data_IF_739844613578
#
_entry.id   IF_739844613578
#
_cell.length_a   1.000
_cell.length_b   1.000
_cell.length_c   1.000
_cell.angle_alpha   90.00
_cell.angle_beta   90.00
_cell.angle_gamma   90.00
#
_symmetry.space_group_name_H-M   'P 1'
#
loop_
_entity.id
_entity.type
_entity.pdbx_description
1 polymer ?
#
# COMPACT_ATOMS: atom_id res chain seq x y z
N UNK A 1 -5.90 9.65 24.36
CA UNK A 1 -4.46 9.50 23.15
C UNK A 1 -4.37 10.44 22.93
N UNK A 2 -3.03 10.98 23.04
CA UNK A 2 -2.50 12.17 22.77
C UNK A 2 -2.62 12.37 21.23
N UNK A 3 -2.53 13.16 20.18
CA UNK A 3 -2.39 13.43 19.03
C UNK A 3 -1.10 13.47 18.23
N UNK A 4 -0.18 13.60 19.44
CA UNK A 4 1.24 13.15 19.05
C UNK A 4 1.92 12.00 18.54
N UNK A 5 1.15 10.87 19.72
CA UNK A 5 0.94 9.27 20.02
C UNK A 5 0.83 9.02 18.33
N UNK A 6 -0.86 9.41 18.33
CA UNK A 6 -1.25 8.30 16.80
C UNK A 6 -0.23 9.55 15.42
N UNK A 7 0.26 10.27 15.45
CA UNK A 7 1.20 10.95 14.31
C UNK A 7 2.59 10.19 14.51
N UNK A 8 3.30 9.72 15.51
CA UNK A 8 3.99 9.44 15.66
C UNK A 8 3.91 8.09 15.19
N UNK A 9 2.85 7.31 15.81
CA UNK A 9 2.74 5.83 14.80
C UNK A 9 2.29 5.59 13.62
N UNK A 10 1.94 7.10 12.73
CA UNK A 10 1.43 7.01 11.22
C UNK A 10 3.12 7.22 10.95
N UNK A 11 3.79 8.45 11.32
CA UNK A 11 5.17 8.33 10.81
C UNK A 11 5.84 7.04 10.44
N UNK A 12 6.09 6.37 11.53
CA UNK A 12 6.60 5.29 12.03
C UNK A 12 6.14 4.04 10.89
N UNK A 13 4.84 3.88 10.30
CA UNK A 13 4.57 3.24 9.76
C UNK A 13 4.77 3.57 8.38
N UNK A 14 5.02 4.84 7.92
CA UNK A 14 4.77 5.21 6.68
C UNK A 14 6.96 4.99 6.43
N UNK A 15 7.80 5.79 7.46
CA UNK A 15 8.95 5.48 7.24
C UNK A 15 9.92 3.65 7.19
N UNK A 16 8.70 2.88 7.91
CA UNK A 16 9.08 1.61 7.46
C UNK A 16 8.61 0.95 6.29
N UNK A 17 7.44 1.68 5.55
CA UNK A 17 7.08 1.03 4.61
C UNK A 17 8.14 1.59 2.73
N UNK A 18 8.62 2.76 3.47
CA UNK A 18 9.57 3.52 2.55
C UNK A 18 10.74 3.16 2.51
N UNK A 19 11.37 2.49 3.74
CA UNK A 19 12.34 1.78 4.23
C UNK A 19 12.30 0.25 3.10
N UNK A 20 11.16 -0.37 3.29
CA UNK A 20 11.12 -1.77 2.66
C UNK A 20 11.12 -1.75 1.16
N UNK A 21 10.28 -0.60 0.91
CA UNK A 21 10.27 -0.23 -0.73
C UNK A 21 11.64 0.03 -1.39
N UNK A 22 12.64 0.86 -0.95
CA UNK A 22 13.71 1.83 -1.11
C UNK A 22 15.15 0.89 -0.67
N UNK A 23 14.97 -0.76 -0.33
CA UNK A 23 15.95 -1.45 0.08
C UNK A 23 15.70 -2.78 -0.85
N UNK A 24 16.18 -2.40 -2.04
CA UNK A 24 15.76 -3.92 -3.00
C UNK A 24 16.92 -4.68 -2.51
N UNK A 25 16.62 -5.97 -2.70
CA UNK A 25 17.78 -7.02 -2.51
C UNK A 25 18.97 -6.61 -3.61
N UNK A 26 20.37 -6.88 -3.12
CA UNK A 26 21.99 -6.69 -3.48
C UNK A 26 21.62 -7.72 -5.42
N UNK A 27 21.53 -7.35 -6.54
CA UNK A 27 21.48 -7.85 -7.61
C UNK A 27 22.20 -8.91 -7.32
N UNK A 28 23.55 -8.87 -7.73
CA UNK A 28 24.42 -9.52 -7.62
C UNK A 28 23.97 -11.23 -6.78
N UNK A 29 23.38 -10.88 -5.76
CA UNK A 29 22.83 -12.14 -4.82
C UNK A 29 21.94 -12.90 -5.52
N UNK A 30 20.74 -12.21 -6.30
CA UNK A 30 19.86 -12.73 -6.76
C UNK A 30 20.39 -13.67 -8.10
N UNK A 31 21.30 -12.81 -8.94
CA UNK A 31 21.77 -13.36 -9.92
C UNK A 31 22.51 -14.83 -9.72
N UNK A 32 23.37 -14.52 -8.57
CA UNK A 32 24.20 -15.86 -8.52
C UNK A 32 23.28 -16.84 -8.04
N UNK A 33 22.93 -16.46 -6.87
CA UNK A 33 21.23 -17.35 -6.39
C UNK A 33 20.79 -18.44 -7.48
N UNK A 34 20.02 -17.52 -8.47
CA UNK A 34 19.33 -18.27 -9.55
C UNK A 34 20.30 -19.00 -10.40
N UNK A 35 21.25 -18.56 -10.96
CA UNK A 35 22.45 -19.03 -11.69
C UNK A 35 22.88 -20.17 -11.09
N UNK A 36 23.40 -20.47 -9.90
CA UNK A 36 23.76 -21.78 -8.97
C UNK A 36 23.09 -22.75 -9.07
N UNK A 37 21.70 -22.42 -8.69
CA UNK A 37 20.56 -23.22 -8.58
C UNK A 37 20.22 -23.93 -10.59
N UNK A 38 20.13 -23.00 -11.15
CA UNK A 38 19.87 -23.89 -12.20
C UNK A 38 21.09 -24.60 -13.12
N UNK A 39 22.31 -23.74 -13.07
CA UNK A 39 23.50 -24.65 -13.27
C UNK A 39 23.52 -26.17 -12.70
N UNK A 40 22.80 -26.52 -11.14
CA UNK A 40 23.05 -27.51 -10.39
C UNK A 40 22.30 -28.15 -11.11
N UNK A 41 21.03 -27.59 -11.49
CA UNK A 41 19.67 -29.02 -11.84
C UNK A 41 20.11 -29.27 -13.29
N UNK A 42 20.61 -28.44 -14.11
CA UNK A 42 21.08 -29.08 -15.09
C UNK A 42 22.00 -29.98 -14.90
N UNK A 43 23.17 -29.71 -14.33
CA UNK A 43 23.83 -31.30 -14.13
C UNK A 43 23.52 -32.53 -13.28
N UNK A 44 22.05 -32.14 -12.54
CA UNK A 44 21.50 -32.91 -11.50
C UNK A 44 21.36 -34.68 -12.56
N UNK A 45 20.35 -34.48 -13.98
CA UNK A 45 20.44 -35.90 -14.89
C UNK A 45 21.28 -35.73 -14.96
N UNK A 46 22.75 -35.70 -15.35
CA UNK A 46 23.86 -36.64 -15.83
C UNK A 46 24.83 -37.06 -14.48
N UNK A 47 24.70 -36.43 -13.85
CA UNK A 47 25.02 -37.02 -12.05
C UNK A 47 24.44 -38.30 -11.92
N UNK A 48 22.57 -38.29 -11.65
CA UNK A 48 21.53 -39.15 -10.95
C UNK A 48 21.62 -40.38 -12.70
N UNK A 49 22.20 -40.36 -13.86
CA UNK A 49 22.21 -41.11 -15.06
C UNK A 49 23.71 -42.24 -14.88
N UNK A 50 24.28 -41.77 -14.00
CA UNK A 50 25.72 -42.67 -13.71
C UNK A 50 25.17 -43.45 -12.34
N UNK A 51 24.38 -43.39 -11.64
CA UNK A 51 23.62 -44.16 -11.08
C UNK A 51 22.47 -44.72 -10.44
N UNK A 52 21.43 -44.44 -11.40
CA UNK A 52 20.00 -45.04 -11.43
C UNK A 52 19.75 -45.93 -13.30
N UNK A 53 19.99 -47.13 -13.32
CA UNK A 53 20.16 -47.87 -14.12
C UNK A 53 18.48 -47.60 -14.95
N UNK A 54 17.54 -47.60 -14.25
CA UNK A 54 16.38 -47.19 -15.37
C UNK A 54 16.32 -45.98 -15.77
N UNK A 55 16.11 -45.49 -16.53
CA UNK A 55 16.03 -44.34 -17.42
C UNK A 55 14.66 -43.54 -17.13
N UNK A 56 13.35 -44.16 -16.79
CA UNK A 56 12.24 -44.02 -16.43
C UNK A 56 12.18 -43.57 -15.34
N UNK A 57 12.73 -44.09 -14.31
CA UNK A 57 12.49 -43.67 -12.87
C UNK A 57 13.86 -42.66 -12.59
N UNK A 58 14.90 -42.53 -13.52
CA UNK A 58 15.74 -41.28 -13.24
C UNK A 58 15.08 -40.18 -13.58
N UNK A 59 14.51 -40.16 -14.96
CA UNK A 59 13.74 -38.81 -15.64
C UNK A 59 12.45 -38.21 -14.29
N UNK A 60 11.88 -39.53 -13.78
CA UNK A 60 10.63 -39.05 -13.20
C UNK A 60 11.79 -38.18 -11.32
N UNK A 61 12.92 -38.69 -10.93
CA UNK A 61 13.37 -37.71 -9.72
C UNK A 61 13.80 -36.38 -10.61
N UNK A 62 14.47 -36.55 -11.37
CA UNK A 62 14.88 -35.24 -12.10
C UNK A 62 13.92 -34.00 -12.39
N UNK A 63 12.49 -34.53 -12.40
CA UNK A 63 11.55 -34.07 -12.72
C UNK A 63 11.01 -33.44 -11.43
N UNK A 64 10.73 -34.03 -10.62
CA UNK A 64 10.60 -33.65 -9.19
C UNK A 64 11.41 -32.49 -8.52
N UNK A 65 12.93 -33.19 -9.25
CA UNK A 65 13.54 -31.95 -7.67
C UNK A 65 13.29 -30.90 -8.97
N UNK A 66 13.77 -30.83 -9.91
CA UNK A 66 13.44 -29.80 -10.87
C UNK A 66 12.29 -28.81 -10.69
N UNK A 67 11.32 -29.30 -10.89
CA UNK A 67 9.85 -28.83 -10.33
C UNK A 67 10.08 -27.88 -9.09
N UNK A 68 10.56 -28.75 -8.12
CA UNK A 68 10.66 -28.06 -7.15
C UNK A 68 11.79 -26.87 -6.56
N UNK A 69 12.92 -27.01 -7.30
CA UNK A 69 13.86 -25.78 -6.92
C UNK A 69 13.46 -24.96 -8.29
N UNK A 70 13.14 -24.99 -9.17
CA UNK A 70 12.63 -23.97 -10.08
C UNK A 70 11.10 -23.23 -9.48
N UNK A 71 9.94 -24.29 -8.82
CA UNK A 71 9.29 -23.23 -8.55
C UNK A 71 9.20 -22.55 -6.87
N UNK A 72 10.40 -22.95 -6.41
CA UNK A 72 10.76 -22.32 -5.08
C UNK A 72 11.68 -21.08 -5.68
N UNK A 73 12.45 -21.02 -6.89
CA UNK A 73 13.14 -20.15 -7.18
C UNK A 73 11.99 -19.12 -7.82
N UNK A 74 11.23 -19.63 -8.78
CA UNK A 74 9.83 -18.81 -9.30
C UNK A 74 8.95 -17.97 -8.05
N UNK A 75 8.88 -19.02 -6.95
CA UNK A 75 8.02 -18.19 -5.83
C UNK A 75 8.84 -16.89 -4.83
N UNK A 76 10.08 -17.23 -5.07
CA UNK A 76 10.45 -16.43 -4.21
C UNK A 76 10.92 -15.16 -4.91
N UNK A 77 10.87 -15.33 -6.47
CA UNK A 77 10.95 -14.44 -7.45
C UNK A 77 9.97 -13.07 -6.72
N UNK A 78 8.45 -13.98 -7.03
CA UNK A 78 7.31 -12.81 -7.31
C UNK A 78 7.37 -12.28 -5.41
N UNK A 79 7.93 -13.36 -4.12
CA UNK A 79 7.73 -12.57 -3.19
C UNK A 79 8.86 -11.20 -2.77
N UNK A 80 9.38 -10.86 -3.85
CA UNK A 80 10.60 -10.03 -3.81
C UNK A 80 10.09 -8.48 -4.23
N UNK A 81 8.97 -8.61 -4.84
CA UNK A 81 8.09 -7.62 -5.23
C UNK A 81 6.72 -7.59 -5.09
N UNK A 82 6.73 -7.07 -3.52
CA UNK A 82 5.05 -7.30 -2.89
C UNK A 82 4.46 -5.97 -3.42
N UNK A 83 4.94 -5.09 -4.14
CA UNK A 83 3.88 -3.76 -4.00
C UNK A 83 4.13 -3.38 -6.41
N UNK A 84 3.77 -4.45 -6.48
CA UNK A 84 4.06 -4.56 -7.78
C UNK A 84 2.67 -4.09 -8.40
N UNK A 85 2.08 -5.29 -9.27
CA UNK A 85 0.87 -5.34 -10.11
C UNK A 85 0.52 -6.73 -10.83
N UNK A 86 0.97 -7.62 -10.15
CA UNK A 86 1.13 -8.72 -9.89
C UNK A 86 -0.30 -9.08 -9.28
N UNK A 87 -1.07 -10.13 -9.45
CA UNK A 87 -2.14 -10.98 -8.42
C UNK A 87 -2.07 -11.18 -7.51
N UNK A 88 -1.12 -11.50 -6.99
CA UNK A 88 -0.40 -11.90 -5.55
C UNK A 88 0.39 -10.78 -4.67
N UNK A 89 0.41 -9.26 -5.27
CA UNK A 89 1.16 -8.41 -4.51
C UNK A 89 -0.40 -7.40 -3.27
N UNK A 90 0.40 -6.52 -2.61
CA UNK A 90 -0.62 -6.13 -1.77
C UNK A 90 -1.82 -5.03 -2.59
N UNK A 91 -2.76 -4.94 -2.96
CA UNK A 91 -3.64 -3.68 -2.77
C UNK A 91 -3.04 -2.59 -2.69
N UNK A 92 -2.40 -2.09 -3.31
CA UNK A 92 -2.39 -1.09 -2.95
C UNK A 92 -3.07 0.42 -2.97
N UNK A 93 -3.81 0.31 -4.52
CA UNK A 93 -4.58 1.28 -4.46
C UNK A 93 -5.93 1.03 -4.05
N UNK A 94 -6.55 -0.11 -3.45
CA UNK A 94 -7.25 -0.12 -2.29
C UNK A 94 -6.85 0.96 -1.18
N UNK A 95 -6.07 0.17 -0.29
CA UNK A 95 -5.58 1.01 0.94
C UNK A 95 -5.44 2.27 0.56
N UNK A 96 -5.06 3.25 -0.55
CA UNK A 96 -5.22 4.30 -0.81
C UNK A 96 -6.60 4.55 -0.60
N UNK A 97 -7.53 3.85 -1.40
CA UNK A 97 -8.88 4.22 -1.46
C UNK A 97 -9.66 4.09 -0.22
N UNK A 98 -9.27 3.12 0.39
CA UNK A 98 -9.59 3.39 2.06
C UNK A 98 -9.17 4.07 2.88
N UNK A 99 -7.64 4.16 2.80
CA UNK A 99 -7.45 5.77 3.51
C UNK A 99 -8.27 7.39 2.99
N UNK A 100 -8.69 7.43 2.05
CA UNK A 100 -8.90 8.88 1.47
C UNK A 100 -10.02 8.56 1.86
N UNK A 101 -10.95 7.77 1.96
CA UNK A 101 -12.30 7.44 2.42
C UNK A 101 -12.48 7.47 3.75
N UNK A 102 -11.60 6.88 4.54
CA UNK A 102 -11.52 7.17 5.73
C UNK A 102 -11.46 8.83 6.28
N UNK A 103 -10.27 9.46 5.81
CA UNK A 103 -10.64 10.69 6.24
C UNK A 103 -11.31 11.58 5.84
N UNK A 104 -11.93 11.64 5.03
CA UNK A 104 -13.06 12.29 4.15
C UNK A 104 -14.36 11.82 5.69
N UNK A 105 -14.70 10.73 5.65
CA UNK A 105 -15.35 10.46 6.80
C UNK A 105 -15.50 11.22 7.59
N UNK A 106 -13.88 10.98 8.21
CA UNK A 106 -14.00 11.48 9.72
C UNK A 106 -14.53 13.20 9.42
N UNK A 107 -13.64 13.95 8.81
CA UNK A 107 -14.10 15.08 8.20
C UNK A 107 -15.36 15.52 8.09
N UNK A 108 -16.47 14.91 7.23
CA UNK A 108 -17.34 15.45 7.32
C UNK A 108 -18.43 14.88 8.69
N UNK A 109 -17.80 13.63 9.38
CA UNK A 109 -18.67 13.58 10.93
C UNK A 109 -18.15 14.92 11.87
N UNK A 110 -17.03 15.60 11.59
CA UNK A 110 -16.62 17.18 12.12
C UNK A 110 -17.18 18.01 11.85
N UNK A 111 -17.26 18.37 10.60
CA UNK A 111 -18.40 19.11 9.72
C UNK A 111 -19.40 19.42 10.61
N UNK A 112 -20.51 18.20 10.65
CA UNK A 112 -21.80 18.23 11.16
C UNK A 112 -21.80 18.44 12.35
N UNK A 113 -20.82 17.98 13.71
CA UNK A 113 -20.83 18.19 14.46
C UNK A 113 -20.80 19.63 15.22
N UNK A 114 -20.26 20.44 14.33
CA UNK A 114 -19.74 22.12 14.55
C UNK A 114 -20.87 22.94 14.17
N UNK A 115 -21.64 22.47 12.58
CA UNK A 115 -22.51 22.77 12.31
C UNK A 115 -23.93 22.93 13.03
N UNK A 116 -24.09 21.89 13.91
CA UNK A 116 -24.91 21.29 15.11
C UNK A 116 -25.09 22.58 15.74
N UNK A 117 -23.38 22.77 16.38
CA UNK A 117 -22.81 23.41 17.50
C UNK A 117 -23.30 25.03 17.56
N UNK A 118 -23.08 25.30 15.55
CA UNK A 118 -23.22 26.70 15.67
C UNK A 118 -24.77 27.04 15.98
N UNK A 119 -25.20 26.66 15.10
CA UNK A 119 -27.02 26.38 15.59
C UNK A 119 -27.63 26.68 16.79
N UNK A 120 -27.16 25.94 17.42
CA UNK A 120 -27.23 25.56 19.39
C UNK A 120 -26.97 26.89 19.62
N UNK A 121 -25.41 27.41 19.24
CA UNK A 121 -24.97 28.23 19.78
C UNK A 121 -25.01 29.76 19.62
N UNK A 122 -25.47 30.08 18.15
CA UNK A 122 -25.68 31.21 18.18
C UNK A 122 -24.37 32.07 17.29
N UNK A 123 -22.82 31.36 17.46
CA UNK A 123 -22.28 31.79 17.70
C UNK A 123 -21.08 31.09 15.95
N UNK A 124 -20.58 31.52 15.07
CA UNK A 124 -19.93 31.36 13.90
C UNK A 124 -18.45 30.25 14.12
N UNK A 125 -18.66 29.20 15.22
CA UNK A 125 -17.52 28.85 15.14
C UNK A 125 -17.47 27.79 14.08
N UNK A 126 -17.55 27.63 12.99
CA UNK A 126 -17.64 27.00 11.78
C UNK A 126 -16.46 28.34 11.50
N UNK A 127 -16.70 29.49 11.26
CA UNK A 127 -15.40 30.13 10.43
C UNK A 127 -14.23 30.17 10.98
N UNK A 128 -14.09 29.74 12.27
CA UNK A 128 -13.02 30.05 13.37
C UNK A 128 -12.75 28.66 13.02
N UNK A 129 -13.36 27.79 12.96
CA UNK A 129 -12.71 26.48 12.43
C UNK A 129 -12.29 26.14 11.35
N UNK A 130 -12.70 26.96 9.77
CA UNK A 130 -11.95 27.12 9.27
C UNK A 130 -10.50 28.16 8.62
N UNK A 131 -10.53 29.49 9.60
CA UNK A 131 -9.19 30.06 9.97
C UNK A 131 -8.51 29.11 10.59
N UNK A 132 -8.41 28.02 11.78
CA UNK A 132 -7.49 27.09 12.12
C UNK A 132 -6.80 25.74 10.92
N UNK A 133 -7.79 25.48 10.17
CA UNK A 133 -7.64 24.86 9.07
C UNK A 133 -6.70 24.81 8.05
N UNK A 134 -7.21 26.52 7.26
CA UNK A 134 -6.43 27.16 6.50
C UNK A 134 -5.08 27.55 6.77
N UNK A 135 -4.91 27.49 8.11
CA UNK A 135 -3.72 28.56 8.78
C UNK A 135 -3.20 29.97 8.04
N UNK A 136 -2.22 30.57 8.94
CA UNK A 136 -2.49 32.12 8.48
C UNK A 136 -2.07 32.26 7.13
N UNK A 137 -1.20 31.00 6.48
CA UNK A 137 -0.83 31.18 4.64
C UNK A 137 -2.28 31.62 4.22
N UNK A 138 -3.57 31.19 4.12
CA UNK A 138 -4.50 31.50 3.48
C UNK A 138 -5.26 32.91 3.81
N UNK A 139 -4.64 34.02 4.60
CA UNK A 139 -5.49 35.57 4.81
C UNK A 139 -4.48 36.39 3.95
N UNK A 140 -3.86 36.09 3.00
CA UNK A 140 -3.00 36.62 2.03
C UNK A 140 -3.79 36.02 0.48
N UNK A 141 -4.07 35.03 0.39
CA UNK A 141 -4.99 34.24 -0.79
C UNK A 141 -6.19 33.82 -0.70
N UNK A 142 -7.65 34.85 -0.56
CA UNK A 142 -8.93 34.86 -0.72
C UNK A 142 -9.71 33.22 -1.84
N UNK A 143 -9.07 33.31 -3.09
CA UNK A 143 -9.45 32.22 -3.99
C UNK A 143 -8.89 31.26 -3.80
N UNK A 144 -8.06 30.73 -2.94
CA UNK A 144 -7.66 29.58 -2.53
C UNK A 144 -8.54 28.89 -1.62
N UNK A 145 -9.02 29.98 -0.51
CA UNK A 145 -9.70 29.77 0.47
C UNK A 145 -11.20 28.94 0.27
N UNK A 146 -11.60 30.10 -0.59
CA UNK A 146 -12.63 29.77 -1.64
C UNK A 146 -12.77 28.45 -2.49
N UNK A 147 -11.72 27.90 -3.37
CA UNK A 147 -11.71 26.69 -3.46
C UNK A 147 -11.60 25.16 -2.63
N UNK A 148 -10.81 25.34 -1.65
CA UNK A 148 -10.67 24.21 -0.39
C UNK A 148 -12.08 24.32 0.32
N UNK A 149 -12.83 25.30 0.56
CA UNK A 149 -14.14 25.73 0.89
C UNK A 149 -15.42 24.74 0.15
N UNK A 150 -15.07 25.37 -1.47
CA UNK A 150 -15.98 24.24 -2.43
C UNK A 150 -15.81 23.07 -2.50
N UNK A 151 -14.77 22.42 -2.38
CA UNK A 151 -14.04 21.01 -2.86
C UNK A 151 -14.70 20.30 -1.55
N UNK A 152 -14.27 20.88 -0.45
CA UNK A 152 -15.04 20.15 1.09
C UNK A 152 -16.62 20.29 1.10
N UNK A 153 -17.05 21.15 -0.03
CA UNK A 153 -18.55 21.46 0.40
C UNK A 153 -19.46 20.33 -0.74
N UNK A 154 -18.72 20.91 -1.77
CA UNK A 154 -19.15 19.79 -3.16
C UNK A 154 -19.24 18.20 -2.48
N UNK A 155 -17.84 17.76 -2.01
CA UNK A 155 -18.09 16.60 -1.23
C UNK A 155 -19.08 16.32 -0.29
N UNK A 156 -19.48 16.55 0.26
CA UNK A 156 -20.21 16.67 1.34
C UNK A 156 -21.54 16.83 0.60
N UNK A 157 -21.55 17.21 -0.46
CA UNK A 157 -23.28 17.23 -1.33
C UNK A 157 -23.13 15.97 -1.78
N UNK A 158 -22.25 15.83 -2.43
CA UNK A 158 -22.48 14.29 -3.24
C UNK A 158 -22.58 13.38 -2.22
N UNK A 159 -22.15 13.06 -0.80
CA UNK A 159 -22.47 11.82 0.19
C UNK A 159 -24.65 12.15 0.37
N UNK A 160 -25.24 13.46 0.21
CA UNK A 160 -26.58 13.53 0.47
C UNK A 160 -27.24 12.88 -0.54
N UNK A 161 -26.62 13.09 -1.73
CA UNK A 161 -27.15 12.71 -3.12
C UNK A 161 -27.39 11.22 -2.92
N UNK A 162 -26.18 10.53 -2.61
CA UNK A 162 -26.09 8.98 -2.91
C UNK A 162 -26.68 8.51 -1.92
N UNK A 163 -26.45 8.87 -0.27
CA UNK A 163 -27.68 8.34 0.93
C UNK A 163 -29.03 8.46 0.76
N UNK A 164 -29.91 8.95 -0.57
CA UNK A 164 -31.15 9.08 -0.97
C UNK A 164 -31.72 8.34 -1.91
N UNK A 165 -31.15 6.80 -2.35
CA UNK A 165 -31.43 6.27 -3.90
C UNK A 165 -31.24 4.69 -2.58
#
# INVERSE_FOLDING_TARGET
>A
MDLTQELNSYINAYHTLTQMSSAPFPFPLLQMSFTITDVWLYTLPFALASTIEDGYVCALIVFFIHFGFAGINAVSNEIMHPTGSDPNDFEMDLYRDRTARGIQGDLSSRWTNLNDRDESSGNNITDDFWMQMTGQDLKHHPSKKLSFRKAVSLVILRRSIVATK
#
